data_IF_757657143630
#
_entry.id   IF_757657143630
#
_cell.length_a   1.000
_cell.length_b   1.000
_cell.length_c   1.000
_cell.angle_alpha   90.00
_cell.angle_beta   90.00
_cell.angle_gamma   90.00
#
_symmetry.space_group_name_H-M   'P 1'
#
loop_
_entity.id
_entity.type
_entity.pdbx_description
1 polymer ?
#
# COMPACT_ATOMS: atom_id res chain seq x y z
N UNK A 1 100.70 47.66 60.80
CA UNK A 1 100.37 46.42 59.91
C UNK A 1 100.90 46.57 58.85
N UNK A 2 102.09 45.52 59.30
CA UNK A 2 103.48 45.49 58.75
C UNK A 2 103.57 44.09 57.16
N UNK A 3 103.78 43.97 56.30
CA UNK A 3 103.77 42.91 55.46
C UNK A 3 105.06 42.41 55.54
N UNK A 4 104.66 41.08 55.51
CA UNK A 4 105.81 40.03 55.71
C UNK A 4 106.72 40.12 54.45
N UNK A 5 108.23 40.90 54.71
CA UNK A 5 109.09 40.54 54.31
C UNK A 5 110.25 39.14 54.12
N UNK A 6 110.55 38.70 53.12
CA UNK A 6 110.90 37.26 53.23
C UNK A 6 112.70 37.55 54.13
N UNK A 7 112.82 36.80 55.08
CA UNK A 7 113.96 37.12 56.20
C UNK A 7 115.47 36.77 55.29
N UNK A 8 115.68 36.47 53.98
CA UNK A 8 116.85 36.04 53.35
C UNK A 8 117.38 37.37 52.13
N UNK A 9 116.45 38.20 51.84
CA UNK A 9 116.91 38.88 50.33
C UNK A 9 116.28 39.92 50.36
N UNK A 10 115.16 40.36 51.72
CA UNK A 10 114.47 41.87 51.91
C UNK A 10 113.69 42.29 50.76
N UNK A 11 113.41 41.71 49.46
CA UNK A 11 112.38 42.32 48.56
C UNK A 11 111.05 41.23 48.27
N UNK A 12 109.92 42.47 48.35
CA UNK A 12 108.33 41.95 48.40
C UNK A 12 108.60 40.55 47.36
N UNK A 13 107.51 39.76 47.86
CA UNK A 13 106.76 38.26 46.97
C UNK A 13 106.04 39.08 45.47
N UNK A 14 106.94 37.91 44.86
CA UNK A 14 106.11 38.24 43.70
C UNK A 14 104.90 37.48 44.10
N UNK A 15 103.72 38.24 43.49
CA UNK A 15 102.15 37.80 44.11
C UNK A 15 102.21 37.19 42.59
N UNK A 16 101.68 35.99 42.57
CA UNK A 16 101.25 35.23 41.28
C UNK A 16 99.71 35.78 40.76
N UNK A 17 100.12 36.19 40.01
CA UNK A 17 98.73 36.80 38.95
C UNK A 17 97.55 36.25 38.61
N UNK A 18 96.45 36.35 38.51
CA UNK A 18 95.46 35.94 38.18
C UNK A 18 94.51 37.61 37.48
N UNK A 19 94.57 37.50 35.71
CA UNK A 19 93.81 38.75 34.81
C UNK A 19 93.19 39.42 35.58
N UNK A 20 92.56 40.34 36.11
CA UNK A 20 91.49 41.37 36.24
C UNK A 20 90.51 40.82 35.06
N UNK A 21 89.73 40.22 34.90
CA UNK A 21 88.66 40.40 34.14
C UNK A 21 87.48 41.42 33.83
N UNK A 22 87.79 42.07 32.35
CA UNK A 22 86.77 42.88 32.13
C UNK A 22 85.10 42.70 32.85
N UNK A 23 84.66 43.58 32.66
CA UNK A 23 83.31 43.59 33.41
C UNK A 23 82.66 43.70 32.35
N UNK A 24 82.10 42.08 32.86
CA UNK A 24 81.13 41.15 32.03
C UNK A 24 79.40 42.56 32.08
N UNK A 25 79.43 42.87 30.47
CA UNK A 25 77.66 43.22 30.73
C UNK A 25 76.62 42.69 30.86
N UNK A 26 75.76 42.83 31.56
CA UNK A 26 75.08 42.54 31.72
C UNK A 26 73.63 42.03 31.03
N UNK A 27 73.61 40.88 30.86
CA UNK A 27 72.72 40.02 29.61
C UNK A 27 71.15 41.39 29.85
N UNK A 28 71.23 42.40 29.02
CA UNK A 28 70.00 42.87 28.45
C UNK A 28 68.93 41.91 27.67
N UNK A 29 67.69 41.89 28.88
CA UNK A 29 66.37 40.46 28.64
C UNK A 29 66.89 41.10 27.20
N UNK A 30 66.09 39.45 26.59
CA UNK A 30 65.84 38.96 25.30
C UNK A 30 64.42 39.59 25.05
N UNK A 31 63.88 40.85 24.74
CA UNK A 31 63.12 41.01 23.70
C UNK A 31 62.15 39.34 23.22
N UNK A 32 61.23 39.00 24.00
CA UNK A 32 60.74 37.70 22.75
C UNK A 32 59.24 38.62 21.96
N UNK A 33 60.19 38.28 20.79
CA UNK A 33 58.90 38.94 19.93
C UNK A 33 58.39 37.72 19.89
N UNK A 34 57.21 37.65 20.18
CA UNK A 34 56.19 36.91 19.64
C UNK A 34 56.02 37.36 18.41
N UNK A 35 56.33 36.60 17.26
CA UNK A 35 56.13 36.36 15.81
C UNK A 35 54.61 35.86 15.97
N UNK A 36 53.82 36.74 16.17
CA UNK A 36 51.97 36.58 15.13
C UNK A 36 52.62 35.98 13.95
N UNK A 37 52.85 34.80 14.21
CA UNK A 37 52.43 34.17 12.64
C UNK A 37 51.17 33.81 12.12
N UNK A 38 50.39 35.12 11.61
CA UNK A 38 49.44 34.88 11.11
C UNK A 38 49.50 34.51 9.23
N UNK A 39 49.31 32.83 9.78
CA UNK A 39 49.96 31.71 9.30
C UNK A 39 48.72 31.65 7.51
N UNK A 40 48.77 32.18 6.83
CA UNK A 40 47.43 32.11 6.10
C UNK A 40 47.41 30.60 5.19
N UNK A 41 48.12 29.54 6.10
CA UNK A 41 47.61 28.11 6.16
C UNK A 41 46.79 27.21 7.01
N UNK A 42 46.74 28.83 8.05
CA UNK A 42 46.38 28.37 9.57
C UNK A 42 44.38 28.16 8.56
N UNK A 43 44.38 30.20 7.98
CA UNK A 43 42.95 30.56 8.22
C UNK A 43 42.55 29.53 7.13
N UNK A 44 43.49 29.20 5.90
CA UNK A 44 42.97 28.29 5.19
C UNK A 44 41.85 27.02 5.71
N UNK A 45 43.03 26.28 6.02
CA UNK A 45 42.37 25.26 7.00
C UNK A 45 41.56 25.12 8.11
N UNK A 46 40.92 26.17 8.50
CA UNK A 46 39.85 26.73 9.25
C UNK A 46 38.76 26.75 8.04
N UNK A 47 39.65 27.98 7.29
CA UNK A 47 38.17 28.32 6.28
C UNK A 47 37.65 26.64 5.28
N UNK A 48 38.64 25.80 4.98
CA UNK A 48 37.96 24.41 4.81
C UNK A 48 37.38 23.60 5.31
N UNK A 49 37.84 23.63 6.87
CA UNK A 49 36.96 22.85 8.04
C UNK A 49 35.59 23.78 8.01
N UNK A 50 35.43 24.93 8.18
CA UNK A 50 34.09 25.60 8.82
C UNK A 50 33.22 25.39 7.19
N UNK A 51 34.57 25.13 5.84
CA UNK A 51 32.91 25.13 4.51
C UNK A 51 32.54 23.43 4.15
N UNK A 52 33.68 22.49 4.53
CA UNK A 52 33.16 20.95 4.72
C UNK A 52 32.60 20.89 5.77
N UNK A 53 32.56 21.46 7.09
CA UNK A 53 31.38 21.14 8.60
C UNK A 53 30.12 21.84 7.16
N UNK A 54 29.68 22.82 6.84
CA UNK A 54 28.49 23.40 6.64
C UNK A 54 27.81 22.12 5.31
N UNK A 55 28.95 21.55 4.98
CA UNK A 55 28.38 20.52 3.86
C UNK A 55 28.24 19.67 4.46
N UNK A 56 28.61 19.03 5.13
CA UNK A 56 28.15 17.94 6.31
C UNK A 56 26.81 18.53 6.96
N UNK A 57 26.83 19.49 7.41
CA UNK A 57 25.32 20.11 8.20
C UNK A 57 24.26 19.77 7.19
N UNK A 58 24.56 20.40 5.86
CA UNK A 58 23.53 20.79 5.15
C UNK A 58 23.14 19.01 4.43
N UNK A 59 24.14 17.83 4.44
CA UNK A 59 23.77 16.79 4.30
C UNK A 59 22.80 16.22 5.16
N UNK A 60 23.35 16.31 6.66
CA UNK A 60 22.76 15.80 7.57
C UNK A 60 21.08 16.03 7.66
N UNK A 61 20.92 17.55 7.69
CA UNK A 61 19.51 17.98 7.56
C UNK A 61 19.15 17.56 6.48
N UNK A 62 19.36 17.33 5.17
CA UNK A 62 18.87 16.39 4.08
C UNK A 62 18.59 15.15 4.07
N UNK A 63 19.37 14.00 5.44
CA UNK A 63 19.46 13.11 5.36
C UNK A 63 18.05 13.06 6.46
N UNK A 64 18.18 13.66 7.56
CA UNK A 64 17.09 13.94 8.46
C UNK A 64 15.67 14.11 8.17
N UNK A 65 15.91 15.20 7.27
CA UNK A 65 14.13 15.55 6.64
C UNK A 65 14.01 14.35 5.34
N UNK A 66 14.69 13.40 4.98
CA UNK A 66 14.46 12.62 4.26
C UNK A 66 14.12 11.09 5.20
N UNK A 67 14.18 11.39 6.30
CA UNK A 67 14.05 10.03 7.24
C UNK A 67 13.19 10.56 7.55
N UNK A 68 12.69 11.46 8.11
CA UNK A 68 11.15 12.40 8.60
C UNK A 68 10.24 12.34 7.27
N UNK A 69 10.31 12.27 6.41
CA UNK A 69 9.09 12.24 5.17
C UNK A 69 8.75 9.87 4.45
N UNK A 70 10.49 9.84 4.96
CA UNK A 70 9.93 8.20 5.30
C UNK A 70 8.82 7.64 6.27
N UNK A 71 9.45 8.31 7.56
CA UNK A 71 8.99 7.97 8.64
C UNK A 71 6.87 8.40 8.65
N UNK A 72 6.97 9.88 7.80
CA UNK A 72 5.55 10.12 7.37
C UNK A 72 4.97 9.09 6.59
N UNK A 73 5.50 8.56 5.86
CA UNK A 73 4.46 8.17 4.47
C UNK A 73 4.85 6.38 5.39
N UNK A 74 5.58 5.78 6.50
CA UNK A 74 5.70 4.47 6.81
C UNK A 74 4.33 4.58 7.96
N UNK A 75 4.24 5.74 8.68
CA UNK A 75 2.84 6.00 9.73
C UNK A 75 1.67 6.09 8.79
N UNK A 76 1.86 6.97 7.48
CA UNK A 76 0.65 7.09 6.64
C UNK A 76 -0.06 5.73 6.14
N UNK A 77 1.21 4.77 6.05
CA UNK A 77 0.89 3.48 5.48
C UNK A 77 0.28 2.65 6.48
N UNK A 78 0.65 2.52 7.41
CA UNK A 78 0.24 1.78 9.24
C UNK A 78 -1.07 2.29 8.93
N UNK A 79 -1.22 3.67 8.99
CA UNK A 79 -3.17 4.37 8.86
C UNK A 79 -3.61 3.86 7.75
N UNK A 80 -3.30 3.82 6.50
CA UNK A 80 -4.25 3.52 5.24
C UNK A 80 -4.53 1.95 4.65
N UNK A 81 -4.14 1.58 6.05
CA UNK A 81 -4.78 0.14 6.29
C UNK A 81 -6.39 0.05 7.02
N UNK A 82 -6.57 0.84 7.10
CA UNK A 82 -7.79 1.50 8.12
C UNK A 82 -9.25 1.41 6.79
N UNK A 83 -9.65 0.22 6.48
CA UNK A 83 -10.33 0.54 5.38
C UNK A 83 -11.83 -0.13 5.78
N UNK A 84 -12.82 0.68 5.95
CA UNK A 84 -14.10 0.49 6.48
C UNK A 84 -14.96 -0.32 5.43
N UNK A 85 -15.04 -1.85 5.64
CA UNK A 85 -16.23 -2.54 4.90
C UNK A 85 -17.53 -2.06 5.41
N UNK A 86 -18.70 -1.84 4.42
CA UNK A 86 -19.86 -1.97 4.43
C UNK A 86 -20.92 -2.70 4.66
N UNK A 87 -21.98 -2.63 5.43
CA UNK A 87 -23.08 -3.74 6.06
C UNK A 87 -23.56 -4.51 4.76
N UNK A 88 -23.92 -3.54 3.46
CA UNK A 88 -24.35 -4.37 2.53
C UNK A 88 -23.16 -5.59 1.31
N UNK A 89 -21.54 -5.31 2.21
CA UNK A 89 -21.08 -6.21 1.26
C UNK A 89 -20.08 -7.08 2.24
N UNK A 90 -19.65 -8.41 2.21
CA UNK A 90 -18.97 -8.78 2.88
C UNK A 90 -17.44 -8.63 2.53
N UNK A 91 -16.63 -8.14 3.05
CA UNK A 91 -15.58 -8.10 2.15
C UNK A 91 -14.29 -9.76 2.73
N UNK A 92 -13.71 -10.45 1.80
CA UNK A 92 -13.10 -11.10 2.38
C UNK A 92 -11.89 -10.89 2.52
N UNK A 93 -10.96 -11.21 3.13
CA UNK A 93 -9.38 -10.44 3.24
C UNK A 93 -9.08 -11.74 3.04
N UNK A 94 -7.60 -11.22 1.75
CA UNK A 94 -7.08 -11.94 1.13
C UNK A 94 -5.67 -11.46 1.47
N UNK A 95 -4.91 -12.34 2.01
CA UNK A 95 -3.72 -12.08 2.63
C UNK A 95 -2.41 -12.75 1.24
N UNK A 96 -1.62 -12.10 0.92
CA UNK A 96 -0.96 -12.65 -0.12
C UNK A 96 -1.53 -14.00 -1.02
N UNK A 97 -2.68 -13.56 -1.76
CA UNK A 97 -3.35 -14.24 -2.60
C UNK A 97 -3.67 -15.69 -1.56
N UNK A 98 -4.11 -15.72 -0.45
CA UNK A 98 -4.80 -16.98 0.16
C UNK A 98 -5.51 -16.33 1.14
N UNK A 99 -6.81 -17.33 0.87
CA UNK A 99 -7.90 -17.19 1.89
C UNK A 99 -8.10 -17.15 3.08
N UNK A 100 -7.37 -16.52 3.80
CA UNK A 100 -7.62 -16.65 5.79
C UNK A 100 -8.47 -16.26 6.46
N UNK A 101 -9.42 -15.28 5.72
CA UNK A 101 -10.56 -15.78 6.42
C UNK A 101 -11.92 -14.81 5.55
N UNK A 102 -12.77 -16.14 5.67
CA UNK A 102 -14.16 -15.97 4.72
C UNK A 102 -15.10 -15.94 5.43
N UNK A 103 -16.07 -14.97 5.70
CA UNK A 103 -17.19 -14.57 6.46
C UNK A 103 -17.03 -13.32 7.30
N UNK A 104 -16.18 -12.16 7.15
CA UNK A 104 -15.65 -11.12 8.26
C UNK A 104 -17.55 -10.66 7.84
N UNK A 105 -17.98 -10.58 9.25
CA UNK A 105 -19.22 -9.70 10.04
C UNK A 105 -19.42 -8.01 9.54
N UNK A 106 -19.80 -7.68 8.86
CA UNK A 106 -19.93 -6.27 8.59
C UNK A 106 -19.47 -5.37 9.57
N UNK A 107 -18.40 -4.96 9.77
CA UNK A 107 -17.68 -3.79 10.80
C UNK A 107 -16.57 -3.56 10.61
N UNK A 108 -15.96 -3.27 11.56
CA UNK A 108 -14.24 -1.95 11.01
C UNK A 108 -13.43 -3.36 11.04
N UNK A 109 -12.63 -3.50 9.87
CA UNK A 109 -11.71 -5.11 9.63
C UNK A 109 -10.34 -4.04 9.06
N UNK A 110 -9.84 -4.29 9.92
CA UNK A 110 -8.18 -4.19 9.58
C UNK A 110 -7.85 -5.13 8.41
N UNK A 111 -7.43 -4.65 7.73
CA UNK A 111 -6.75 -5.31 7.05
C UNK A 111 -4.99 -4.65 6.23
N UNK A 112 -4.08 -5.41 6.10
CA UNK A 112 -2.96 -5.48 6.03
C UNK A 112 -3.06 -4.21 4.99
N UNK A 113 -2.04 -3.14 4.48
CA UNK A 113 -1.87 -2.13 3.66
C UNK A 113 -1.72 -3.17 2.52
N UNK A 114 -2.01 -2.70 1.02
CA UNK A 114 -1.03 -2.89 -0.36
C UNK A 114 0.21 -2.77 -0.55
N UNK A 115 1.21 -4.03 -0.61
CA UNK A 115 0.45 -5.19 -1.22
C UNK A 115 -0.07 -6.33 -0.57
N UNK A 116 0.20 -6.50 0.78
CA UNK A 116 0.08 -7.52 1.58
C UNK A 116 -1.43 -7.95 1.67
N UNK A 117 -2.25 -7.38 1.65
CA UNK A 117 -3.87 -7.91 1.92
C UNK A 117 -4.73 -7.19 1.17
N UNK A 118 -5.52 -7.41 0.44
CA UNK A 118 -6.64 -6.86 0.01
C UNK A 118 -8.16 -7.39 0.28
N UNK A 119 -8.90 -6.17 0.41
CA UNK A 119 -10.02 -7.19 0.72
C UNK A 119 -11.07 -7.01 -0.43
N UNK A 120 -11.46 -8.52 -0.56
CA UNK A 120 -12.37 -8.23 -2.09
C UNK A 120 -13.76 -8.13 -1.45
N UNK A 121 -14.98 -7.61 -1.69
CA UNK A 121 -16.00 -6.99 -1.49
C UNK A 121 -16.89 -7.94 -2.45
N UNK A 122 -17.66 -8.70 -1.65
CA UNK A 122 -18.79 -9.47 -2.66
C UNK A 122 -19.94 -9.15 -1.34
N UNK A 123 -21.11 -8.59 -2.16
CA UNK A 123 -22.35 -8.00 -2.49
C UNK A 123 -23.25 -8.91 -2.03
N UNK A 124 -23.94 -9.56 -0.96
CA UNK A 124 -24.24 -10.31 -0.24
C UNK A 124 -26.27 -9.51 -0.73
N UNK A 125 -26.22 -8.99 -1.73
CA UNK A 125 -27.91 -8.75 -1.64
C UNK A 125 -28.14 -9.61 -2.38
N UNK A 126 -29.64 -9.50 -2.42
CA UNK A 126 -30.77 -10.25 -2.83
C UNK A 126 -30.58 -9.52 -4.43
N UNK A 127 -30.32 -10.60 -5.72
CA UNK A 127 -30.47 -10.87 -6.66
C UNK A 127 -31.65 -11.22 -7.32
N UNK A 128 -32.52 -10.62 -8.81
CA UNK A 128 -33.19 -10.92 -9.37
C UNK A 128 -32.97 -11.56 -10.92
N UNK A 129 -33.16 -12.30 -11.29
CA UNK A 129 -33.26 -12.57 -12.38
C UNK A 129 -34.72 -12.96 -13.40
N UNK A 130 -34.77 -12.19 -14.14
CA UNK A 130 -35.95 -12.77 -15.09
C UNK A 130 -36.13 -13.38 -15.99
N UNK A 131 -36.73 -14.52 -16.50
CA UNK A 131 -36.87 -15.10 -17.82
C UNK A 131 -37.56 -14.81 -18.37
N UNK A 132 -37.44 -13.81 -18.56
CA UNK A 132 -38.90 -12.99 -19.58
C UNK A 132 -38.92 -13.57 -21.22
N UNK A 133 -38.03 -14.05 -21.75
CA UNK A 133 -37.85 -14.97 -23.43
C UNK A 133 -37.64 -16.28 -23.38
N UNK A 134 -37.18 -17.26 -22.34
CA UNK A 134 -36.53 -18.61 -22.48
C UNK A 134 -38.04 -19.18 -22.46
N UNK A 135 -39.25 -18.73 -22.14
CA UNK A 135 -40.42 -19.51 -22.39
C UNK A 135 -41.81 -18.52 -23.36
N UNK A 136 -41.19 -17.57 -23.42
CA UNK A 136 -42.28 -17.22 -23.97
C UNK A 136 -42.15 -16.84 -25.66
N UNK A 137 -43.26 -16.06 -26.23
CA UNK A 137 -42.98 -15.77 -28.12
C UNK A 137 -42.61 -14.42 -28.31
N UNK A 138 -41.59 -14.34 -29.23
CA UNK A 138 -40.71 -13.34 -29.36
C UNK A 138 -41.37 -12.16 -29.96
N UNK A 139 -41.83 -11.61 -29.16
CA UNK A 139 -42.68 -10.00 -29.28
C UNK A 139 -41.32 -8.86 -29.76
N UNK A 140 -41.95 -8.30 -30.43
CA UNK A 140 -41.19 -6.86 -30.98
C UNK A 140 -41.60 -5.72 -29.59
N UNK A 141 -40.62 -4.68 -29.56
CA UNK A 141 -40.17 -4.43 -28.34
C UNK A 141 -41.30 -3.26 -28.30
N UNK A 142 -42.24 -2.87 -28.67
CA UNK A 142 -43.25 -2.46 -28.53
C UNK A 142 -44.88 -3.03 -27.17
N UNK A 143 -44.44 -4.73 -27.58
CA UNK A 143 -45.44 -5.36 -27.10
C UNK A 143 -44.58 -5.88 -25.80
N UNK A 144 -43.52 -5.63 -25.52
CA UNK A 144 -43.29 -6.20 -23.97
C UNK A 144 -43.99 -5.93 -23.02
N UNK A 145 -44.18 -6.68 -22.03
CA UNK A 145 -45.58 -7.02 -20.85
C UNK A 145 -46.64 -6.88 -20.74
N UNK A 146 -47.36 -7.44 -22.20
CA UNK A 146 -48.28 -7.94 -22.34
C UNK A 146 -48.54 -9.17 -21.63
N UNK A 147 -49.70 -9.54 -21.72
CA UNK A 147 -50.51 -10.28 -21.39
C UNK A 147 -50.74 -11.41 -22.69
N UNK A 148 -50.60 -12.74 -22.37
CA UNK A 148 -50.03 -13.68 -23.38
C UNK A 148 -51.14 -14.09 -24.49
N UNK A 149 -52.87 -13.30 -23.75
CA UNK A 149 -53.91 -13.38 -24.72
C UNK A 149 -53.99 -11.78 -25.25
N UNK A 150 -53.35 -10.70 -25.25
CA UNK A 150 -53.28 -10.04 -25.58
C UNK A 150 -52.33 -10.22 -27.18
N UNK A 151 -51.54 -10.89 -26.47
CA UNK A 151 -50.15 -11.28 -27.81
C UNK A 151 -50.71 -12.40 -28.86
N UNK A 152 -51.11 -13.54 -28.24
CA UNK A 152 -51.81 -14.36 -29.31
C UNK A 152 -52.73 -13.31 -30.47
N UNK A 153 -53.75 -12.50 -30.03
CA UNK A 153 -54.19 -11.79 -30.98
C UNK A 153 -53.65 -11.28 -31.98
N UNK A 154 -52.59 -10.82 -31.44
CA UNK A 154 -51.87 -9.88 -32.81
C UNK A 154 -50.42 -10.44 -32.63
N UNK A 155 -49.77 -11.41 -32.24
CA UNK A 155 -48.54 -12.53 -32.94
C UNK A 155 -48.53 -13.50 -34.14
N UNK A 156 -49.66 -13.83 -34.44
CA UNK A 156 -50.13 -14.80 -35.51
C UNK A 156 -49.72 -16.26 -35.08
N UNK A 157 -49.57 -17.09 -35.71
CA UNK A 157 -48.89 -18.43 -35.96
C UNK A 157 -47.28 -18.26 -34.91
N UNK A 158 -47.15 -19.40 -34.14
CA UNK A 158 -45.87 -19.87 -33.36
C UNK A 158 -44.76 -20.45 -34.47
N UNK A 159 -44.63 -19.72 -34.50
CA UNK A 159 -42.52 -20.10 -34.91
C UNK A 159 -41.69 -20.82 -34.28
N UNK A 160 -41.38 -22.15 -34.49
CA UNK A 160 -40.92 -22.96 -33.67
C UNK A 160 -39.52 -23.03 -34.46
N UNK A 161 -38.72 -22.93 -33.15
CA UNK A 161 -37.11 -22.34 -33.29
C UNK A 161 -36.86 -20.63 -32.91
N UNK A 162 -37.72 -19.76 -33.03
CA UNK A 162 -38.06 -18.53 -32.85
C UNK A 162 -38.31 -18.34 -31.28
N UNK A 163 -40.06 -18.88 -31.31
CA UNK A 163 -40.39 -18.62 -30.04
C UNK A 163 -40.05 -19.48 -28.67
N UNK A 164 -40.06 -19.01 -27.76
CA UNK A 164 -39.80 -19.92 -26.56
C UNK A 164 -41.29 -20.34 -26.32
N UNK A 165 -41.14 -21.70 -25.89
CA UNK A 165 -42.63 -22.59 -25.34
C UNK A 165 -42.18 -23.68 -24.06
N UNK A 166 -42.94 -24.14 -23.32
CA UNK A 166 -42.87 -25.51 -22.78
C UNK A 166 -43.85 -26.13 -23.36
N UNK A 167 -43.79 -27.04 -23.16
CA UNK A 167 -43.80 -28.94 -23.93
C UNK A 167 -44.62 -29.63 -22.54
N UNK A 168 -46.00 -29.62 -21.92
CA UNK A 168 -46.54 -30.44 -20.96
C UNK A 168 -46.68 -31.80 -21.27
N UNK A 169 -46.83 -32.99 -20.32
CA UNK A 169 -46.85 -34.31 -20.82
C UNK A 169 -47.99 -34.73 -21.84
N UNK A 170 -49.36 -33.77 -21.88
CA UNK A 170 -50.07 -33.81 -22.50
C UNK A 170 -50.39 -33.23 -24.20
N UNK A 171 -49.09 -33.12 -24.24
CA UNK A 171 -48.23 -32.43 -25.36
C UNK A 171 -49.02 -30.97 -25.76
N UNK A 172 -49.22 -30.27 -25.08
CA UNK A 172 -49.96 -28.94 -24.71
C UNK A 172 -48.56 -27.91 -24.78
N UNK A 173 -48.94 -26.76 -25.75
CA UNK A 173 -47.77 -26.03 -25.57
C UNK A 173 -48.33 -24.90 -24.39
N UNK A 174 -47.08 -24.73 -23.39
CA UNK A 174 -47.73 -23.42 -22.46
C UNK A 174 -46.69 -22.41 -22.74
N UNK A 175 -46.66 -21.01 -22.15
CA UNK A 175 -45.94 -19.97 -21.84
C UNK A 175 -46.02 -19.38 -20.76
N UNK A 176 -44.62 -19.29 -20.24
CA UNK A 176 -44.13 -18.81 -18.58
C UNK A 176 -43.39 -17.71 -18.55
N UNK A 177 -43.58 -16.61 -17.88
CA UNK A 177 -42.37 -15.96 -17.45
C UNK A 177 -42.02 -16.17 -15.77
N UNK A 178 -40.52 -16.16 -15.58
CA UNK A 178 -40.34 -16.21 -13.75
C UNK A 178 -39.50 -15.55 -14.08
N UNK A 179 -39.88 -14.79 -12.22
CA UNK A 179 -38.98 -14.23 -12.01
C UNK A 179 -38.33 -14.72 -10.37
N UNK A 180 -36.95 -14.89 -10.36
CA UNK A 180 -36.23 -16.21 -10.28
C UNK A 180 -35.63 -14.97 -9.24
N UNK A 181 -35.59 -15.04 -7.41
CA UNK A 181 -34.96 -13.84 -6.67
C UNK A 181 -33.91 -14.70 -5.13
N UNK A 182 -33.10 -14.51 -5.80
CA UNK A 182 -32.38 -15.53 -4.87
C UNK A 182 -30.74 -14.53 -4.20
N UNK A 183 -29.81 -15.07 -3.33
CA UNK A 183 -28.99 -14.46 -2.71
C UNK A 183 -27.42 -15.20 -2.69
N UNK A 184 -26.26 -15.20 -2.36
CA UNK A 184 -25.14 -15.88 -2.42
C UNK A 184 -24.87 -16.09 -0.85
N UNK A 185 -25.39 -17.40 -0.36
CA UNK A 185 -25.23 -17.64 1.04
C UNK A 185 -23.81 -18.18 1.15
N UNK A 186 -23.14 -18.87 0.38
CA UNK A 186 -21.59 -18.76 1.00
C UNK A 186 -20.51 -18.34 0.39
N UNK A 187 -19.92 -17.29 0.62
CA UNK A 187 -19.10 -16.21 -0.29
C UNK A 187 -17.95 -16.81 -0.41
N UNK A 188 -16.87 -17.14 0.35
CA UNK A 188 -15.71 -18.30 -0.17
C UNK A 188 -15.71 -19.12 -1.63
N UNK A 189 -17.26 -20.46 -1.57
CA UNK A 189 -17.10 -20.70 -2.63
C UNK A 189 -17.55 -20.60 -3.86
N UNK A 190 -18.40 -19.30 -3.60
CA UNK A 190 -18.86 -18.29 -4.77
C UNK A 190 -17.10 -17.67 -5.21
N UNK A 191 -16.58 -16.88 -4.75
CA UNK A 191 -15.11 -16.33 -4.89
C UNK A 191 -14.27 -17.40 -5.65
N UNK A 192 -14.24 -18.79 -4.86
CA UNK A 192 -13.15 -19.67 -5.74
C UNK A 192 -13.48 -20.22 -6.99
N UNK A 193 -15.12 -20.10 -7.23
CA UNK A 193 -15.47 -20.26 -8.46
C UNK A 193 -15.56 -19.44 -9.74
N UNK A 194 -15.90 -18.42 -9.01
CA UNK A 194 -16.03 -17.31 -10.11
C UNK A 194 -15.44 -16.21 -9.81
N UNK A 195 -14.77 -16.50 -9.62
CA UNK A 195 -13.10 -15.03 -9.31
C UNK A 195 -12.68 -14.49 -10.37
N UNK A 196 -12.98 -15.10 -11.67
CA UNK A 196 -12.07 -14.61 -13.05
C UNK A 196 -13.45 -13.83 -14.13
N UNK A 197 -14.58 -13.35 -12.98
CA UNK A 197 -15.85 -13.08 -14.20
C UNK A 197 -16.19 -11.61 -13.28
N UNK A 198 -15.61 -10.53 -13.77
CA UNK A 198 -15.82 -9.32 -12.97
C UNK A 198 -17.53 -8.76 -13.55
N UNK A 199 -17.91 -9.33 -14.52
CA UNK A 199 -19.37 -8.70 -14.58
C UNK A 199 -20.57 -9.93 -14.18
N UNK A 200 -19.90 -10.99 -13.15
CA UNK A 200 -20.80 -11.79 -12.66
C UNK A 200 -21.35 -12.70 -13.88
N UNK A 201 -20.95 -12.80 -15.24
CA UNK A 201 -21.76 -13.51 -16.11
C UNK A 201 -22.67 -14.46 -16.23
N UNK A 202 -21.33 -15.45 -15.86
CA UNK A 202 -21.00 -17.32 -15.39
C UNK A 202 -22.31 -17.61 -14.54
N UNK A 203 -21.91 -16.88 -13.28
CA UNK A 203 -23.09 -17.14 -12.12
C UNK A 203 -24.53 -16.77 -12.88
N UNK A 204 -25.24 -15.57 -13.33
CA UNK A 204 -26.44 -15.82 -13.76
C UNK A 204 -26.84 -16.35 -14.76
N UNK A 205 -25.98 -16.77 -16.06
CA UNK A 205 -25.80 -17.92 -17.30
C UNK A 205 -26.22 -19.26 -16.23
N UNK A 206 -25.90 -19.42 -14.87
CA UNK A 206 -25.68 -21.00 -14.07
C UNK A 206 -26.91 -21.11 -13.54
N UNK A 207 -27.30 -19.86 -12.99
CA UNK A 207 -28.61 -19.95 -12.31
C UNK A 207 -29.54 -19.95 -13.63
N UNK A 208 -29.36 -19.33 -14.71
CA UNK A 208 -30.62 -19.51 -15.50
C UNK A 208 -30.56 -20.81 -16.38
N UNK A 209 -29.38 -21.52 -16.39
CA UNK A 209 -29.46 -22.85 -16.93
C UNK A 209 -30.41 -23.74 -16.18
N UNK A 210 -30.06 -23.49 -14.66
CA UNK A 210 -30.70 -24.48 -13.62
C UNK A 210 -31.87 -24.41 -13.20
N UNK A 211 -32.47 -23.13 -13.26
CA UNK A 211 -33.96 -22.71 -13.41
C UNK A 211 -34.52 -23.18 -14.55
N UNK A 212 -33.78 -22.97 -15.96
CA UNK A 212 -34.63 -23.45 -17.42
C UNK A 212 -34.77 -25.01 -17.47
N UNK A 213 -33.77 -25.80 -16.68
CA UNK A 213 -33.96 -27.17 -16.69
C UNK A 213 -35.16 -28.18 -16.11
N UNK A 214 -34.79 -27.01 -14.60
CA UNK A 214 -36.05 -27.57 -14.04
C UNK A 214 -37.46 -27.43 -13.87
N UNK A 215 -37.42 -25.90 -14.38
CA UNK A 215 -38.68 -25.71 -15.49
C UNK A 215 -39.39 -26.70 -16.28
N UNK A 216 -38.22 -26.91 -17.43
CA UNK A 216 -38.92 -27.71 -18.87
C UNK A 216 -38.91 -29.37 -18.02
N UNK A 217 -38.35 -29.47 -16.75
CA UNK A 217 -38.56 -30.93 -16.24
C UNK A 217 -39.87 -30.89 -15.55
N UNK A 218 -40.13 -29.99 -14.53
CA UNK A 218 -41.23 -30.43 -13.88
C UNK A 218 -42.38 -29.93 -14.82
N UNK A 219 -42.66 -29.12 -15.88
CA UNK A 219 -43.63 -28.79 -16.90
C UNK A 219 -43.92 -29.84 -17.93
N UNK A 220 -42.94 -30.43 -18.14
CA UNK A 220 -42.86 -31.92 -18.95
C UNK A 220 -43.23 -33.12 -18.08
N UNK A 221 -43.60 -33.17 -16.83
CA UNK A 221 -43.94 -34.18 -16.17
C UNK A 221 -45.53 -33.89 -15.44
N UNK A 222 -45.97 -32.41 -15.82
CA UNK A 222 -47.24 -32.23 -15.45
C UNK A 222 -48.47 -32.67 -16.60
N UNK A 223 -49.07 -33.44 -16.64
CA UNK A 223 -50.58 -33.77 -17.28
C UNK A 223 -51.91 -32.61 -16.38
N UNK A 224 -52.17 -32.67 -17.54
CA UNK A 224 -53.19 -31.47 -17.17
C UNK A 224 -54.37 -31.97 -17.04
N UNK A 225 -55.12 -32.42 -15.76
CA UNK A 225 -56.40 -33.31 -15.51
C UNK A 225 -57.47 -32.57 -16.27
N UNK A 226 -57.86 -32.85 -17.43
CA UNK A 226 -58.77 -32.96 -18.69
C UNK A 226 -59.99 -33.22 -17.53
#
# INVERSE_FOLDING_TARGET
MSDPLDPQTGLPLPGDGALEAMPVEEPRRAASLTLRSDDPRDSRAVSMEAANKSLADALAIIYRLLQAVMLALVLLFFFSGFQQVNQAETGIRVDLGRIKAADLEPGFQFSLPYPLGEILKVERGVRTLRLDESFWPKVPESMRGRSIDQLSISAGNLKPGEDGSLLTADANIAHAQWTVIYSVSRARSFLQNFFQDPERRQERNLVRAAVERAAVRVVGQQQDAA
#
